data_IF_929092236603
#
_entry.id   IF_929092236603
#
_cell.length_a   1.000
_cell.length_b   1.000
_cell.length_c   1.000
_cell.angle_alpha   90.00
_cell.angle_beta   90.00
_cell.angle_gamma   90.00
#
_symmetry.space_group_name_H-M   'P 1'
#
loop_
_entity.id
_entity.type
_entity.pdbx_description
1 polymer ?
#
# COMPACT_ATOMS: atom_id res chain seq x y z
N UNK A 1 -20.97 1.96 62.40
CA UNK A 1 -20.75 2.10 61.28
C UNK A 1 -19.50 1.26 60.79
N UNK A 2 -19.07 0.13 60.37
CA UNK A 2 -17.92 -0.51 60.51
C UNK A 2 -17.36 -0.07 58.75
N UNK A 3 -16.62 0.44 58.85
CA UNK A 3 -15.89 0.52 57.47
C UNK A 3 -14.82 -0.62 56.87
N UNK A 4 -15.87 -1.77 56.46
CA UNK A 4 -15.00 -2.77 55.49
C UNK A 4 -13.76 -2.53 54.38
N UNK A 5 -13.16 -1.90 55.03
CA UNK A 5 -11.97 -2.10 53.65
C UNK A 5 -11.54 -3.58 53.13
N UNK A 6 -12.34 -3.90 51.87
CA UNK A 6 -12.23 -4.88 51.35
C UNK A 6 -10.70 -4.65 50.43
N UNK A 7 -9.43 -5.12 51.05
CA UNK A 7 -8.22 -4.92 49.85
C UNK A 7 -8.46 -6.23 49.26
N UNK A 8 -7.75 -5.94 48.06
CA UNK A 8 -7.24 -7.74 46.96
C UNK A 8 -6.30 -8.36 47.75
N UNK A 9 -6.69 -9.32 47.68
CA UNK A 9 -5.80 -10.93 48.56
C UNK A 9 -4.65 -11.00 47.20
N UNK A 10 -3.74 -10.82 47.87
CA UNK A 10 -2.13 -11.28 46.98
C UNK A 10 -2.97 -12.56 45.69
N UNK A 11 -2.95 -13.48 45.85
CA UNK A 11 -3.85 -14.44 44.99
C UNK A 11 -4.58 -13.77 43.78
N UNK A 12 -5.63 -12.88 44.13
CA UNK A 12 -6.80 -12.24 43.41
C UNK A 12 -5.84 -11.25 42.39
N UNK A 13 -4.59 -10.37 42.88
CA UNK A 13 -3.96 -9.29 41.96
C UNK A 13 -3.03 -10.32 40.91
N UNK A 14 -2.38 -11.31 41.35
CA UNK A 14 -2.17 -12.61 40.77
C UNK A 14 -2.82 -12.89 39.56
N UNK A 15 -4.06 -13.27 40.06
CA UNK A 15 -4.45 -13.57 38.68
C UNK A 15 -5.06 -12.70 37.87
N UNK A 16 -5.29 -11.12 38.26
CA UNK A 16 -5.51 -10.28 37.36
C UNK A 16 -4.79 -9.92 37.03
N UNK A 17 -2.99 -9.69 37.39
CA UNK A 17 -1.99 -9.30 36.04
C UNK A 17 -1.25 -11.08 34.99
N UNK A 18 -2.01 -11.72 35.31
CA UNK A 18 -1.59 -13.07 34.62
C UNK A 18 -3.04 -12.84 33.26
N UNK A 19 -4.09 -12.78 33.70
CA UNK A 19 -5.00 -12.06 32.91
C UNK A 19 -4.71 -10.96 31.94
N UNK A 20 -4.68 -10.01 32.67
CA UNK A 20 -3.83 -8.61 31.78
C UNK A 20 -2.54 -9.24 31.04
N UNK A 21 -1.80 -9.75 30.95
CA UNK A 21 -0.62 -10.40 30.75
C UNK A 21 -1.11 -10.79 29.00
N UNK A 22 -1.91 -12.20 29.65
CA UNK A 22 -2.22 -12.85 28.18
C UNK A 22 -3.44 -11.95 27.17
N UNK A 23 -3.93 -11.14 28.27
CA UNK A 23 -4.52 -9.95 27.16
C UNK A 23 -3.63 -9.31 26.42
N UNK A 24 -2.73 -8.65 26.78
CA UNK A 24 -1.81 -7.63 26.34
C UNK A 24 -1.03 -8.07 25.19
N UNK A 25 -0.71 -9.34 25.54
CA UNK A 25 0.20 -10.53 24.06
C UNK A 25 -0.82 -10.57 23.23
N UNK A 26 -2.01 -10.99 23.49
CA UNK A 26 -2.87 -11.53 22.49
C UNK A 26 -3.57 -10.25 21.33
N UNK A 27 -3.72 -8.93 22.24
CA UNK A 27 -3.58 -7.84 21.49
C UNK A 27 -2.16 -7.28 20.76
N UNK A 28 -1.22 -7.48 21.02
CA UNK A 28 0.08 -7.00 20.56
C UNK A 28 0.13 -8.11 19.19
N UNK A 29 -0.12 -9.12 19.29
CA UNK A 29 -0.40 -10.21 18.49
C UNK A 29 -1.71 -10.04 16.70
N UNK A 30 -2.44 -9.21 17.33
CA UNK A 30 -3.58 -9.03 16.66
C UNK A 30 -2.66 -7.77 16.04
N UNK A 31 -2.86 -6.39 17.19
CA UNK A 31 -2.40 -5.79 16.24
C UNK A 31 -0.67 -5.68 15.26
N UNK A 32 -0.12 -6.72 15.35
CA UNK A 32 1.24 -6.77 14.32
C UNK A 32 0.79 -7.31 12.79
N UNK A 33 -0.85 -8.19 13.04
CA UNK A 33 -1.28 -8.93 12.26
C UNK A 33 -1.71 -7.83 11.10
N UNK A 34 -2.38 -6.98 11.93
CA UNK A 34 -3.39 -5.78 11.01
C UNK A 34 -2.18 -4.76 10.72
N UNK A 35 -1.09 -4.10 11.16
CA UNK A 35 -0.35 -3.65 10.58
C UNK A 35 0.17 -4.05 9.11
N UNK A 36 0.92 -5.25 9.36
CA UNK A 36 1.45 -6.55 8.11
C UNK A 36 0.93 -5.72 6.82
N UNK A 37 -1.01 -5.96 7.49
CA UNK A 37 -2.03 -6.21 6.21
C UNK A 37 -1.93 -4.71 5.66
N UNK A 38 -2.30 -3.76 6.33
CA UNK A 38 -2.00 -2.56 6.37
C UNK A 38 -0.92 -1.74 5.87
N UNK A 39 0.22 -2.22 5.94
CA UNK A 39 1.71 -1.87 4.95
C UNK A 39 1.24 -2.82 3.46
N UNK A 40 0.67 -4.00 3.43
CA UNK A 40 0.66 -4.57 2.40
C UNK A 40 -0.09 -3.86 1.29
N UNK A 41 -1.52 -3.41 1.57
CA UNK A 41 -1.99 -2.83 1.25
C UNK A 41 -1.75 -0.76 0.90
N UNK A 42 -0.53 -0.61 1.49
CA UNK A 42 -0.35 0.27 1.49
C UNK A 42 0.09 0.17 0.00
N UNK A 43 1.50 -0.69 0.34
CA UNK A 43 2.61 -0.62 -0.74
C UNK A 43 2.20 -0.92 -2.21
N UNK A 44 0.50 -2.46 -2.16
CA UNK A 44 -0.18 -2.15 -3.28
C UNK A 44 -0.74 -0.97 -4.08
N UNK A 45 -1.02 -0.18 -3.25
CA UNK A 45 -1.47 0.95 -3.60
C UNK A 45 -0.56 2.26 -4.03
N UNK A 46 0.35 2.11 -3.08
CA UNK A 46 1.99 2.93 -3.78
C UNK A 46 2.44 2.87 -5.70
N UNK A 47 2.64 1.51 -5.38
CA UNK A 47 2.79 0.93 -6.79
C UNK A 47 1.72 1.05 -7.53
N UNK A 48 0.49 1.08 -7.51
CA UNK A 48 -0.30 1.45 -8.73
C UNK A 48 -0.46 3.00 -8.81
N UNK A 49 -0.15 4.18 -8.07
CA UNK A 49 -0.08 5.51 -7.81
C UNK A 49 1.61 6.37 -8.99
N UNK A 50 2.30 4.68 -8.38
CA UNK A 50 3.95 4.78 -9.38
C UNK A 50 3.74 4.57 -11.21
N UNK A 51 2.77 3.78 -10.88
CA UNK A 51 2.14 3.57 -12.62
C UNK A 51 1.38 4.58 -13.32
N UNK A 52 0.32 4.93 -12.24
CA UNK A 52 -0.41 6.53 -12.77
C UNK A 52 0.25 7.25 -12.85
N UNK A 53 1.21 7.87 -11.98
CA UNK A 53 2.20 9.22 -12.04
C UNK A 53 3.00 9.41 -13.39
N UNK A 54 3.32 8.22 -13.48
CA UNK A 54 4.50 7.78 -14.61
C UNK A 54 3.75 8.00 -16.03
N UNK A 55 2.22 7.32 -15.99
CA UNK A 55 1.27 7.49 -17.78
C UNK A 55 0.82 8.95 -17.77
N UNK A 56 0.55 10.07 -15.90
CA UNK A 56 0.31 11.27 -16.14
C UNK A 56 1.23 12.13 -16.66
N UNK A 57 2.79 11.50 -16.10
CA UNK A 57 4.06 12.44 -16.75
C UNK A 57 4.13 12.38 -18.18
N UNK A 58 3.48 11.12 -18.51
CA UNK A 58 3.81 10.79 -20.60
C UNK A 58 2.80 12.02 -21.43
N UNK A 59 1.86 12.24 -20.91
CA UNK A 59 0.30 13.39 -20.85
C UNK A 59 1.03 14.73 -20.65
N UNK A 60 1.64 15.14 -19.80
CA UNK A 60 2.33 16.50 -19.17
C UNK A 60 3.16 16.87 -20.08
N UNK A 61 4.26 15.91 -20.05
CA UNK A 61 5.37 15.71 -21.34
C UNK A 61 5.44 14.60 -22.29
N UNK A 62 5.04 15.32 -23.93
CA UNK A 62 5.29 14.62 -24.46
C UNK A 62 6.71 13.79 -25.04
N UNK A 63 6.64 12.67 -24.78
CA UNK A 63 7.80 11.20 -24.67
C UNK A 63 7.97 11.72 -26.38
N UNK A 64 9.49 11.52 -27.07
CA UNK A 64 9.65 11.36 -28.24
C UNK A 64 8.92 9.63 -28.81
N UNK A 65 8.93 9.45 -29.84
CA UNK A 65 8.15 8.13 -30.18
C UNK A 65 9.32 6.98 -30.62
N UNK A 66 10.35 7.14 -29.74
CA UNK A 66 11.06 6.05 -29.62
C UNK A 66 11.16 5.60 -28.37
N UNK A 67 11.49 4.00 -28.93
CA UNK A 67 11.07 3.10 -26.94
C UNK A 67 12.11 3.64 -26.42
N UNK A 68 11.66 4.28 -24.99
CA UNK A 68 12.44 4.57 -24.06
C UNK A 68 12.27 3.59 -23.00
N UNK A 69 14.15 3.31 -22.39
CA UNK A 69 13.87 2.31 -21.17
C UNK A 69 12.79 1.91 -20.42
N UNK A 70 12.11 2.83 -19.89
CA UNK A 70 11.47 2.88 -18.96
C UNK A 70 9.95 2.30 -19.06
N UNK A 71 9.49 2.97 -20.37
CA UNK A 71 8.04 2.66 -20.80
C UNK A 71 8.02 2.18 -22.38
N UNK A 72 7.26 0.93 -22.76
CA UNK A 72 7.52 0.65 -23.63
C UNK A 72 6.15 1.60 -24.85
N UNK A 73 6.40 2.25 -25.84
CA UNK A 73 6.28 2.70 -26.64
C UNK A 73 5.81 2.48 -28.07
N UNK A 74 4.78 1.78 -28.23
CA UNK A 74 4.33 1.42 -29.70
C UNK A 74 3.27 2.57 -30.41
N UNK A 75 3.98 2.65 -31.75
CA UNK A 75 3.49 3.85 -32.79
C UNK A 75 2.03 3.26 -33.26
N UNK A 76 1.06 4.29 -33.75
CA UNK A 76 -0.44 3.80 -34.05
C UNK A 76 0.08 3.61 -35.93
N UNK A 77 -0.47 3.13 -36.33
CA UNK A 77 -0.30 2.58 -37.75
C UNK A 77 -0.62 3.93 -38.39
N UNK A 78 -0.50 4.60 -39.19
CA UNK A 78 -1.34 5.27 -39.97
C UNK A 78 -0.83 6.95 -39.54
N UNK A 79 -0.42 7.02 -37.83
CA UNK A 79 -0.07 8.29 -37.27
C UNK A 79 1.48 8.19 -36.42
N UNK A 80 2.03 9.22 -37.24
CA UNK A 80 2.95 9.00 -36.61
C UNK A 80 3.53 10.38 -35.30
N UNK A 81 2.63 10.35 -34.90
CA UNK A 81 2.48 11.57 -34.05
C UNK A 81 1.34 11.00 -32.64
N UNK A 82 1.13 9.92 -32.44
CA UNK A 82 0.36 8.95 -31.65
C UNK A 82 1.56 7.82 -31.42
N UNK A 83 1.20 7.01 -30.18
CA UNK A 83 1.86 6.06 -29.86
C UNK A 83 1.21 5.60 -28.94
N UNK A 84 1.18 4.37 -28.31
CA UNK A 84 0.38 3.56 -27.23
C UNK A 84 1.79 3.16 -26.02
N UNK A 85 1.28 4.00 -25.22
CA UNK A 85 2.10 4.06 -23.96
C UNK A 85 1.93 2.82 -22.90
N UNK A 86 2.52 1.99 -22.95
CA UNK A 86 2.29 0.93 -22.00
C UNK A 86 3.15 1.00 -20.53
N UNK A 87 2.70 1.24 -19.43
CA UNK A 87 3.72 1.20 -18.38
C UNK A 87 3.23 0.27 -17.32
N UNK A 88 4.24 -0.25 -17.24
CA UNK A 88 3.71 -2.51 -16.54
C UNK A 88 4.96 -2.22 -15.51
N UNK A 89 4.19 -2.63 -14.08
CA UNK A 89 5.09 -2.85 -12.85
C UNK A 89 4.49 -4.68 -12.30
N UNK A 90 5.06 -5.33 -11.29
CA UNK A 90 4.86 -6.43 -11.17
C UNK A 90 3.42 -6.94 -11.20
N UNK A 91 2.27 -6.01 -11.04
CA UNK A 91 0.84 -6.39 -10.14
C UNK A 91 -0.06 -5.41 -11.51
N UNK A 92 0.76 -4.02 -12.02
CA UNK A 92 -0.41 -3.96 -12.73
C UNK A 92 0.38 -3.05 -13.68
N UNK A 93 -0.97 -3.51 -15.39
CA UNK A 93 -0.50 -2.67 -16.42
C UNK A 93 -1.18 -1.76 -17.02
N UNK A 94 -1.08 -0.64 -17.18
CA UNK A 94 -1.96 0.62 -18.10
C UNK A 94 -1.24 0.77 -19.28
N UNK A 95 -2.40 1.11 -20.18
CA UNK A 95 -2.18 1.11 -21.33
C UNK A 95 -3.10 2.43 -21.99
N UNK A 96 -2.41 3.50 -22.27
CA UNK A 96 -3.17 5.01 -22.96
C UNK A 96 -2.40 5.21 -24.12
N UNK A 97 -3.18 5.77 -25.01
CA UNK A 97 -2.70 6.76 -26.13
C UNK A 97 -2.36 7.73 -26.21
N UNK A 98 -1.18 8.39 -26.52
CA UNK A 98 -0.24 9.10 -25.99
C UNK A 98 0.21 9.99 -27.12
N UNK A 99 0.12 11.79 -26.95
CA UNK A 99 0.72 12.55 -28.17
C UNK A 99 2.45 12.46 -27.92
N UNK A 100 3.59 12.13 -29.24
CA UNK A 100 4.59 12.18 -29.48
C UNK A 100 5.10 13.86 -29.53
N UNK A 101 6.26 14.09 -29.58
CA UNK A 101 6.86 15.45 -29.99
C UNK A 101 7.08 15.10 -31.51
#
# INVERSE_FOLDING_TARGET
MTCSRQGFTLPEVCVALTVFLVGTTALLGGWNFFNREVAGERKRLEEFYDVLSSMESLVANRPDCADSLSVRLTRVPGNPHLAWAVVEREHYSLKRLVRCR
#
